data_IF_271861370211
#
_entry.id   IF_271861370211
#
_cell.length_a   1.000
_cell.length_b   1.000
_cell.length_c   1.000
_cell.angle_alpha   90.00
_cell.angle_beta   90.00
_cell.angle_gamma   90.00
#
_symmetry.space_group_name_H-M   'P 1'
#
loop_
_entity.id
_entity.type
_entity.pdbx_description
1 polymer ?
#
# COMPACT_ATOMS: atom_id res chain seq x y z
N UNK A 1 -26.60 -81.81 -30.15
CA UNK A 1 -26.15 -80.20 -30.88
C UNK A 1 -26.14 -79.17 -29.74
N UNK A 2 -24.94 -79.01 -29.73
CA UNK A 2 -24.57 -78.26 -28.66
C UNK A 2 -25.61 -76.93 -28.21
N UNK A 3 -25.56 -76.65 -26.95
CA UNK A 3 -25.90 -75.65 -25.89
C UNK A 3 -24.86 -74.61 -25.62
N UNK A 4 -24.26 -73.42 -25.90
CA UNK A 4 -23.59 -72.82 -25.68
C UNK A 4 -24.03 -72.16 -24.29
N UNK A 5 -23.54 -72.11 -23.14
CA UNK A 5 -24.40 -71.70 -22.33
C UNK A 5 -23.05 -70.22 -21.90
N UNK A 6 -23.88 -69.20 -22.41
CA UNK A 6 -22.72 -67.70 -22.07
C UNK A 6 -23.41 -66.98 -20.81
N UNK A 7 -22.47 -67.30 -20.26
CA UNK A 7 -22.18 -66.89 -18.73
C UNK A 7 -21.79 -65.25 -18.55
N UNK A 8 -23.09 -64.45 -18.37
CA UNK A 8 -23.11 -63.23 -18.23
C UNK A 8 -22.04 -62.39 -16.84
N UNK A 9 -21.01 -62.60 -16.89
CA UNK A 9 -20.48 -61.45 -15.83
C UNK A 9 -20.89 -60.08 -15.84
N UNK A 10 -21.91 -60.05 -14.72
CA UNK A 10 -21.85 -58.30 -14.55
C UNK A 10 -20.86 -57.77 -13.66
N UNK A 11 -20.33 -56.97 -14.43
CA UNK A 11 -19.34 -56.14 -13.53
C UNK A 11 -19.87 -54.92 -13.22
N UNK A 12 -20.26 -55.21 -11.87
CA UNK A 12 -20.11 -53.66 -11.40
C UNK A 12 -19.44 -52.76 -10.77
N UNK A 13 -18.95 -51.69 -11.79
CA UNK A 13 -18.20 -50.47 -11.81
C UNK A 13 -18.76 -49.67 -10.70
N UNK A 14 -18.34 -50.07 -9.65
CA UNK A 14 -18.43 -49.08 -8.39
C UNK A 14 -17.84 -47.43 -9.26
N UNK A 15 -19.02 -46.71 -9.38
CA UNK A 15 -18.52 -45.33 -9.39
C UNK A 15 -17.78 -45.00 -8.23
N UNK A 16 -16.63 -44.26 -8.15
CA UNK A 16 -16.39 -43.66 -6.76
C UNK A 16 -16.91 -42.37 -6.76
N UNK A 17 -17.97 -41.84 -6.05
CA UNK A 17 -17.91 -41.00 -5.30
C UNK A 17 -16.66 -39.84 -5.21
N UNK A 18 -16.09 -39.45 -6.11
CA UNK A 18 -15.20 -37.84 -5.93
C UNK A 18 -15.92 -37.15 -4.77
N UNK A 19 -15.28 -37.44 -3.75
CA UNK A 19 -15.68 -36.77 -2.42
C UNK A 19 -15.55 -34.98 -2.45
N UNK A 20 -16.46 -34.19 -2.62
CA UNK A 20 -16.17 -33.08 -2.24
C UNK A 20 -14.67 -32.90 -1.50
N UNK A 21 -13.69 -32.01 -1.54
CA UNK A 21 -12.90 -31.69 -0.67
C UNK A 21 -13.07 -31.40 0.57
N UNK A 22 -12.61 -32.01 1.56
CA UNK A 22 -13.13 -31.83 3.04
C UNK A 22 -12.14 -30.58 3.17
N UNK A 23 -13.42 -29.67 3.74
CA UNK A 23 -12.53 -28.22 4.09
C UNK A 23 -12.32 -28.35 5.68
N UNK A 24 -10.65 -27.90 5.24
CA UNK A 24 -10.01 -27.85 6.31
C UNK A 24 -10.52 -26.48 7.08
N UNK A 25 -10.89 -26.47 8.20
CA UNK A 25 -11.14 -24.68 8.93
C UNK A 25 -9.84 -23.97 8.58
N UNK A 26 -10.28 -22.65 8.16
CA UNK A 26 -9.49 -21.70 8.62
C UNK A 26 -9.44 -20.57 9.71
N UNK A 27 -8.60 -19.89 10.23
CA UNK A 27 -8.31 -19.23 11.19
C UNK A 27 -9.31 -17.82 10.72
N UNK A 28 -9.07 -17.94 9.09
CA UNK A 28 -9.35 -16.24 8.45
C UNK A 28 -10.74 -15.72 9.10
N UNK A 29 -11.24 -14.28 9.26
CA UNK A 29 -11.89 -13.85 9.19
C UNK A 29 -12.06 -12.75 8.48
N UNK A 30 -13.07 -12.20 7.80
CA UNK A 30 -13.40 -11.22 6.47
C UNK A 30 -14.56 -10.32 6.91
N UNK A 31 -14.85 -9.27 6.65
CA UNK A 31 -16.05 -8.73 6.97
C UNK A 31 -16.17 -7.37 5.48
N UNK A 32 -17.57 -6.19 5.20
CA UNK A 32 -17.35 -5.79 4.45
C UNK A 32 -18.32 -6.39 3.31
N UNK A 33 -19.03 -5.27 2.54
CA UNK A 33 -20.28 -5.65 1.66
C UNK A 33 -19.57 -6.42 0.51
N UNK A 34 -18.52 -6.72 0.31
CA UNK A 34 -17.96 -7.31 -0.80
C UNK A 34 -17.07 -8.84 -0.22
N UNK A 35 -17.34 -9.03 1.28
CA UNK A 35 -16.64 -10.04 2.22
C UNK A 35 -17.96 -11.22 1.98
N UNK A 36 -17.52 -12.82 1.40
CA UNK A 36 -17.86 -13.83 1.91
C UNK A 36 -18.70 -14.11 3.02
N UNK A 37 -19.76 -14.26 3.90
CA UNK A 37 -19.82 -15.04 4.99
C UNK A 37 -18.91 -16.37 5.23
N UNK A 38 -18.41 -16.02 6.36
CA UNK A 38 -17.48 -17.49 6.62
C UNK A 38 -18.58 -18.33 7.67
N UNK A 39 -18.31 -19.29 8.09
CA UNK A 39 -16.31 -19.76 8.00
C UNK A 39 -16.20 -20.23 6.89
N UNK A 40 -14.52 -19.93 6.69
CA UNK A 40 -13.55 -20.01 5.38
C UNK A 40 -13.18 -21.76 4.98
N UNK A 41 -12.33 -22.13 4.50
CA UNK A 41 -11.72 -23.45 4.01
C UNK A 41 -10.46 -22.58 3.68
N UNK A 42 -9.32 -23.61 4.07
CA UNK A 42 -8.04 -23.13 3.78
C UNK A 42 -7.88 -23.16 2.56
N UNK A 43 -7.45 -22.32 1.81
CA UNK A 43 -7.39 -22.05 0.16
C UNK A 43 -8.38 -21.09 -0.66
N UNK A 44 -9.59 -21.17 0.38
CA UNK A 44 -10.65 -20.41 -0.23
C UNK A 44 -10.13 -19.07 -0.86
N UNK A 45 -10.29 -18.57 -1.95
CA UNK A 45 -10.09 -17.26 -2.63
C UNK A 45 -11.44 -16.68 -1.93
N UNK A 46 -11.02 -15.46 -1.14
CA UNK A 46 -12.18 -14.59 -0.66
C UNK A 46 -12.58 -13.22 -0.72
N UNK A 47 -11.22 -12.48 -1.71
CA UNK A 47 -11.52 -11.46 -2.40
C UNK A 47 -10.33 -11.60 -3.44
N UNK A 48 -11.14 -10.61 -5.03
CA UNK A 48 -10.11 -10.70 -6.12
C UNK A 48 -10.54 -9.40 -6.51
N UNK A 49 -9.47 -8.56 -7.05
CA UNK A 49 -9.88 -7.80 -8.08
C UNK A 49 -8.84 -8.22 -9.60
N UNK A 50 -9.15 -7.97 -10.74
CA UNK A 50 -8.74 -8.09 -11.97
C UNK A 50 -8.28 -6.73 -12.68
N UNK A 51 -8.73 -5.75 -12.02
CA UNK A 51 -9.11 -4.45 -12.85
C UNK A 51 -9.63 -4.12 -13.59
N UNK A 52 -10.37 -5.29 -13.91
CA UNK A 52 -10.88 -4.51 -16.13
C UNK A 52 -11.79 -3.75 -16.12
N UNK A 53 -12.14 -3.14 -14.93
CA UNK A 53 -12.54 -1.75 -14.69
C UNK A 53 -12.50 -1.05 -13.12
N UNK A 54 -12.53 -0.11 -12.72
CA UNK A 54 -12.57 0.83 -11.34
C UNK A 54 -13.96 0.39 -11.00
N UNK A 55 -13.54 -0.60 -9.98
CA UNK A 55 -14.95 -0.87 -9.39
C UNK A 55 -15.02 -0.51 -7.67
N UNK A 56 -16.17 0.69 -7.80
CA UNK A 56 -16.55 1.27 -6.88
C UNK A 56 -17.26 1.00 -5.69
N UNK A 57 -17.78 -0.65 -5.63
CA UNK A 57 -17.96 -1.41 -4.43
C UNK A 57 -17.25 -1.85 -4.04
N UNK A 58 -15.79 -2.04 -4.66
CA UNK A 58 -14.78 -2.71 -4.04
C UNK A 58 -13.61 -2.04 -3.12
N UNK A 59 -13.49 -0.60 -4.38
CA UNK A 59 -12.41 0.68 -3.89
C UNK A 59 -13.01 2.01 -3.77
N UNK A 60 -13.10 2.56 -2.49
CA UNK A 60 -13.15 3.23 -2.02
C UNK A 60 -12.27 4.56 -2.33
N UNK A 61 -12.43 5.85 -2.77
CA UNK A 61 -11.30 6.57 -3.13
C UNK A 61 -11.05 7.65 -1.86
N UNK A 62 -10.32 7.56 -1.51
CA UNK A 62 -9.45 9.12 -0.16
C UNK A 62 -9.45 10.44 -1.33
N UNK A 63 -10.23 11.56 -0.93
CA UNK A 63 -9.96 13.03 -1.35
C UNK A 63 -9.80 13.46 0.02
N UNK A 64 -8.74 14.29 -0.36
CA UNK A 64 -7.47 15.01 0.84
C UNK A 64 -6.33 15.52 0.88
N UNK A 65 -6.31 16.59 0.77
CA UNK A 65 -4.91 17.71 0.39
C UNK A 65 -4.41 17.31 1.57
N UNK A 66 -4.52 16.44 2.59
CA UNK A 66 -3.38 16.04 4.17
C UNK A 66 -1.96 15.34 2.95
N UNK A 67 -1.78 14.69 2.48
CA UNK A 67 -1.48 13.98 1.86
C UNK A 67 -1.67 12.57 2.89
N UNK A 68 -0.71 12.07 3.04
CA UNK A 68 -0.75 10.79 3.89
C UNK A 68 -0.24 10.98 5.31
N UNK A 69 0.30 11.96 6.13
CA UNK A 69 0.57 12.24 7.25
C UNK A 69 1.84 12.31 7.49
N UNK A 70 2.42 12.10 6.10
CA UNK A 70 4.09 12.56 6.09
C UNK A 70 4.77 14.06 5.61
N UNK A 71 3.47 15.10 5.33
CA UNK A 71 3.37 16.22 4.81
C UNK A 71 4.33 16.07 3.05
N UNK A 72 3.25 15.08 2.40
CA UNK A 72 3.58 14.74 1.21
C UNK A 72 2.65 15.86 0.17
N UNK A 73 3.55 15.96 -1.10
CA UNK A 73 3.16 16.87 -2.04
C UNK A 73 1.49 16.90 -2.71
N UNK A 74 1.33 15.87 -2.65
CA UNK A 74 0.21 15.35 -3.58
C UNK A 74 -1.22 16.02 -2.56
N UNK A 75 -2.45 16.05 -3.67
CA UNK A 75 -4.11 16.39 -3.26
C UNK A 75 -4.22 14.66 -3.78
N UNK A 76 -4.88 13.95 -3.18
CA UNK A 76 -5.30 12.65 -3.16
C UNK A 76 -7.32 12.85 -4.15
N UNK A 77 -7.56 12.87 -5.28
CA UNK A 77 -8.73 12.78 -5.61
C UNK A 77 -8.93 11.59 -6.64
N UNK A 78 -10.33 11.66 -6.19
CA UNK A 78 -11.58 10.63 -7.33
C UNK A 78 -11.35 11.22 -8.59
N UNK A 79 -10.12 11.54 -9.33
CA UNK A 79 -10.66 12.03 -10.90
C UNK A 79 -9.37 10.55 -11.55
N UNK A 80 -10.13 10.61 -13.08
CA UNK A 80 -9.43 9.63 -13.94
C UNK A 80 -8.29 9.94 -14.90
N UNK A 81 -7.97 10.89 -14.45
CA UNK A 81 -6.40 11.68 -14.60
C UNK A 81 -5.54 11.00 -14.06
N UNK A 82 -5.76 10.26 -12.43
CA UNK A 82 -5.02 10.15 -11.63
C UNK A 82 -5.40 8.43 -11.24
N UNK A 83 -6.42 8.09 -11.54
CA UNK A 83 -7.07 6.34 -11.07
C UNK A 83 -7.86 6.04 -12.12
N UNK A 84 -7.53 4.96 -13.12
CA UNK A 84 -8.37 4.67 -13.79
C UNK A 84 -7.66 3.05 -14.17
N UNK A 85 -8.71 2.16 -15.23
CA UNK A 85 -8.04 0.80 -15.40
C UNK A 85 -8.31 1.25 -16.69
N UNK A 86 -7.26 -0.09 -17.53
CA UNK A 86 -6.69 0.00 -18.76
C UNK A 86 -6.43 -1.05 -19.53
N UNK A 87 -6.83 -2.28 -20.17
CA UNK A 87 -6.47 -3.44 -20.58
C UNK A 87 -6.04 -4.48 -19.42
N UNK A 88 -6.94 -4.27 -18.37
CA UNK A 88 -6.79 -5.12 -16.72
C UNK A 88 -5.51 -4.97 -16.42
N UNK A 89 -5.15 -3.58 -16.39
CA UNK A 89 -4.13 -2.95 -15.09
C UNK A 89 -5.08 -1.72 -14.78
N UNK A 90 -5.24 -1.55 -13.41
CA UNK A 90 -4.90 -0.19 -12.70
C UNK A 90 -3.88 0.61 -12.35
N UNK A 91 -3.96 2.08 -12.83
CA UNK A 91 -3.10 3.04 -12.91
C UNK A 91 -3.42 3.63 -11.93
N UNK A 92 -2.11 4.28 -10.80
CA UNK A 92 -2.52 5.57 -9.98
C UNK A 92 -0.92 6.55 -10.99
N UNK A 93 -1.71 7.50 -11.37
CA UNK A 93 -0.65 8.61 -12.34
C UNK A 93 -0.81 9.53 -11.03
N UNK A 94 0.25 10.27 -11.47
CA UNK A 94 0.73 11.86 -10.99
C UNK A 94 0.58 12.62 -12.15
N UNK A 95 -0.24 14.03 -11.43
CA UNK A 95 -0.25 15.08 -12.42
C UNK A 95 -0.48 16.04 -11.85
N UNK A 96 0.28 17.63 -12.57
CA UNK A 96 0.52 18.81 -11.76
C UNK A 96 -0.81 19.05 -11.33
N UNK A 97 -1.02 20.22 -10.22
CA UNK A 97 -2.21 20.82 -9.86
C UNK A 97 -2.52 22.53 -11.21
N UNK A 98 -1.14 22.77 -11.21
CA UNK A 98 -0.71 23.76 -12.42
C UNK A 98 -1.34 23.73 -13.87
N UNK A 99 -1.34 22.59 -13.82
CA UNK A 99 -1.87 22.03 -15.51
C UNK A 99 -3.29 22.14 -15.55
N UNK A 100 -4.27 22.21 -14.52
CA UNK A 100 -5.63 22.73 -14.75
C UNK A 100 -5.49 23.92 -14.05
N UNK A 101 -5.27 24.58 -13.42
CA UNK A 101 -5.54 26.17 -12.42
C UNK A 101 -4.08 26.98 -12.93
N UNK A 102 -3.26 27.17 -13.71
CA UNK A 102 -1.78 27.75 -13.80
C UNK A 102 -1.11 27.70 -13.04
N UNK A 103 0.30 28.02 -13.09
CA UNK A 103 1.54 28.01 -12.26
C UNK A 103 1.08 29.39 -10.71
N UNK A 104 0.25 30.21 -11.21
CA UNK A 104 0.07 31.40 -10.30
C UNK A 104 -0.87 31.13 -9.17
N UNK A 105 -2.12 30.07 -9.38
CA UNK A 105 -2.90 29.39 -8.62
C UNK A 105 -2.18 28.66 -7.38
N UNK A 106 -1.04 28.42 -7.62
CA UNK A 106 -0.31 27.38 -6.36
C UNK A 106 -0.11 28.24 -5.29
N UNK A 107 0.68 29.37 -5.68
CA UNK A 107 0.65 30.38 -4.20
C UNK A 107 -0.47 31.43 -4.30
N UNK A 108 -1.32 31.22 -4.26
CA UNK A 108 -2.41 32.44 -4.33
C UNK A 108 -3.97 32.18 -4.34
N UNK A 109 -4.52 31.16 -5.06
CA UNK A 109 -5.15 30.03 -5.04
C UNK A 109 -5.74 29.46 -3.47
N UNK A 110 -7.02 28.97 -3.26
CA UNK A 110 -7.50 27.96 -2.16
C UNK A 110 -7.95 26.65 -3.13
N UNK A 111 -7.44 25.62 -2.41
CA UNK A 111 -7.94 24.66 -3.04
C UNK A 111 -9.14 24.33 -1.61
N UNK A 112 -10.30 24.24 -2.04
CA UNK A 112 -11.17 23.71 -1.23
C UNK A 112 -12.22 22.23 -2.29
N UNK A 113 -11.70 21.43 -1.08
CA UNK A 113 -12.74 20.23 -1.42
C UNK A 113 -13.57 19.82 -0.87
N UNK A 114 -14.35 20.07 0.29
CA UNK A 114 -14.99 19.56 1.59
C UNK A 114 -16.24 19.33 0.55
N UNK A 115 -16.18 19.41 -0.87
CA UNK A 115 -17.53 18.66 -1.45
C UNK A 115 -18.66 18.82 -1.36
N UNK A 116 -19.82 18.60 -2.78
CA UNK A 116 -21.03 19.15 -2.70
C UNK A 116 -21.88 17.78 -2.34
N UNK A 117 -21.54 17.16 -2.90
CA UNK A 117 -22.17 15.38 -2.78
C UNK A 117 -20.84 14.20 -2.16
N UNK A 118 -21.58 13.07 -1.79
CA UNK A 118 -21.04 12.07 -1.26
C UNK A 118 -19.87 11.58 -1.92
N UNK A 119 -20.14 11.51 -3.80
CA UNK A 119 -18.61 11.22 -4.53
C UNK A 119 -17.70 12.50 -4.45
N UNK A 120 -17.84 13.63 -3.85
CA UNK A 120 -16.58 13.85 -4.18
C UNK A 120 -16.46 14.65 -2.50
N UNK A 121 -16.90 14.74 -1.20
CA UNK A 121 -16.54 14.48 -0.50
C UNK A 121 -15.69 14.95 0.01
N UNK A 122 -14.77 15.55 0.84
CA UNK A 122 -13.66 15.75 1.45
C UNK A 122 -13.28 14.52 2.78
N UNK A 123 -12.86 13.35 2.76
CA UNK A 123 -12.26 11.90 3.20
C UNK A 123 -11.46 12.44 4.26
N UNK A 124 -10.41 13.18 4.64
CA UNK A 124 -9.45 13.40 5.56
C UNK A 124 -9.67 14.68 5.86
N UNK A 125 -10.45 15.66 6.67
CA UNK A 125 -10.35 16.85 7.32
C UNK A 125 -8.92 16.81 7.91
N UNK A 126 -8.21 16.02 8.65
CA UNK A 126 -6.54 16.50 9.28
C UNK A 126 -5.95 16.93 8.53
N UNK A 127 -4.67 18.00 9.00
CA UNK A 127 -3.81 18.64 7.92
C UNK A 127 -4.32 19.74 7.03
N UNK A 128 -5.07 20.44 7.00
CA UNK A 128 -5.48 21.14 6.14
C UNK A 128 -6.34 20.33 5.11
N UNK A 129 -6.76 19.22 5.16
CA UNK A 129 -7.02 18.12 4.56
C UNK A 129 -8.38 18.31 3.77
N UNK A 130 -9.47 19.49 3.94
CA UNK A 130 -10.13 19.71 3.14
C UNK A 130 -10.20 20.77 2.63
N UNK A 131 -9.23 22.27 3.06
CA UNK A 131 -9.25 23.20 2.56
C UNK A 131 -7.92 23.72 3.01
N UNK A 132 -6.84 24.57 1.51
CA UNK A 132 -5.43 24.92 1.36
C UNK A 132 -5.68 26.13 1.03
N UNK A 133 -5.07 27.38 1.20
CA UNK A 133 -4.80 28.47 0.58
C UNK A 133 -3.41 28.38 0.27
N UNK A 134 -2.76 28.92 -0.97
CA UNK A 134 -1.59 29.14 -0.96
C UNK A 134 -1.33 30.44 -0.72
N UNK A 135 0.46 30.86 -0.61
CA UNK A 135 0.68 31.99 -0.45
C UNK A 135 2.21 31.81 -1.13
N UNK A 136 3.07 32.92 -1.07
CA UNK A 136 4.56 33.07 -1.95
C UNK A 136 5.11 31.96 -0.93
N UNK A 137 5.43 31.51 -0.39
CA UNK A 137 5.77 30.37 1.34
C UNK A 137 5.49 29.26 0.98
N UNK A 138 3.95 28.98 1.32
CA UNK A 138 3.46 27.46 1.27
C UNK A 138 2.42 27.83 0.69
N UNK A 139 2.93 26.99 -0.79
CA UNK A 139 2.04 26.69 -1.88
C UNK A 139 0.75 25.91 -1.78
N UNK A 140 -0.45 25.18 -2.11
CA UNK A 140 -1.12 24.51 -2.19
C UNK A 140 -0.51 23.29 -2.69
N UNK A 141 -1.19 22.01 -2.87
CA UNK A 141 -0.12 20.73 -3.26
C UNK A 141 -0.19 20.54 -4.36
N UNK A 142 1.14 20.44 -5.06
CA UNK A 142 1.40 21.22 -6.25
C UNK A 142 1.03 19.63 -7.28
N UNK A 143 1.12 18.69 -6.70
CA UNK A 143 0.54 17.49 -7.49
C UNK A 143 -0.88 16.88 -7.02
N UNK A 144 -1.53 16.27 -8.06
CA UNK A 144 -2.42 15.53 -7.79
C UNK A 144 -2.35 14.49 -7.86
N UNK A 145 -2.86 13.17 -7.18
CA UNK A 145 -2.47 11.84 -7.54
C UNK A 145 -4.05 10.99 -6.63
N UNK A 146 -3.80 9.41 -6.39
CA UNK A 146 -5.17 9.21 -5.86
C UNK A 146 -4.61 7.56 -4.79
N UNK A 147 -5.17 7.48 -4.30
CA UNK A 147 -4.99 6.72 -2.93
C UNK A 147 -6.81 6.09 -2.82
N UNK A 148 -6.80 4.48 -2.70
CA UNK A 148 -7.91 3.74 -2.64
C UNK A 148 -7.47 2.94 -2.06
N UNK A 149 -8.91 2.60 -1.13
CA UNK A 149 -9.30 1.52 0.39
C UNK A 149 -10.12 0.56 0.06
N UNK A 150 -10.08 -0.25 1.00
CA UNK A 150 -11.24 -1.29 0.46
C UNK A 150 -11.91 -1.25 2.60
N UNK A 151 -12.17 -0.11 2.86
CA UNK A 151 -12.29 0.08 4.42
C UNK A 151 -14.00 -0.44 4.55
N UNK A 152 -14.94 -0.58 3.51
CA UNK A 152 -16.39 -0.44 3.64
C UNK A 152 -16.92 -1.83 3.28
N UNK A 153 -15.77 -2.27 2.45
CA UNK A 153 -16.27 -3.56 1.28
C UNK A 153 -15.43 -4.69 1.47
N UNK A 154 -13.92 -4.30 1.73
CA UNK A 154 -13.47 -5.66 2.18
C UNK A 154 -12.67 -5.76 3.59
N UNK A 155 -12.32 -6.39 4.52
CA UNK A 155 -11.47 -6.30 5.78
C UNK A 155 -11.42 -7.53 5.86
N UNK A 156 -10.06 -7.62 5.98
CA UNK A 156 -9.91 -9.65 6.35
C UNK A 156 -8.28 -9.55 7.85
N UNK A 157 -8.91 -10.98 8.55
CA UNK A 157 -7.57 -11.00 9.58
C UNK A 157 -7.41 -12.47 9.10
N UNK A 158 -6.08 -12.30 9.45
CA UNK A 158 -4.91 -13.85 9.03
C UNK A 158 -5.54 -14.23 7.39
N UNK A 159 -4.68 -14.59 6.50
CA UNK A 159 -4.67 -14.62 5.37
C UNK A 159 -3.12 -14.57 4.39
N UNK A 160 -3.36 -15.43 2.87
CA UNK A 160 -2.68 -15.16 2.16
C UNK A 160 -3.17 -13.59 1.69
N UNK A 161 -2.41 -12.52 0.98
CA UNK A 161 -2.44 -11.17 0.23
C UNK A 161 -1.49 -11.93 -0.39
N UNK A 162 -1.93 -11.70 -1.82
CA UNK A 162 -0.91 -11.00 -3.23
C UNK A 162 -1.33 -10.21 -3.95
N UNK A 163 -0.60 -9.29 -4.37
CA UNK A 163 -0.59 -8.31 -5.43
C UNK A 163 0.73 -8.40 -6.47
N UNK A 164 0.10 -8.37 -7.45
CA UNK A 164 1.29 -8.29 -8.93
C UNK A 164 1.12 -6.45 -8.80
N UNK A 165 1.99 -6.29 -8.94
CA UNK A 165 2.49 -4.61 -9.35
C UNK A 165 3.61 -4.75 -10.13
N UNK A 166 3.21 -3.63 -10.65
CA UNK A 166 4.87 -2.65 -11.34
C UNK A 166 5.16 -1.35 -10.89
N UNK A 167 6.37 -1.25 -9.93
CA UNK A 167 6.31 0.05 -9.34
C UNK A 167 6.67 1.37 -10.21
N UNK A 168 6.20 2.54 -10.15
CA UNK A 168 6.71 3.42 -11.08
C UNK A 168 7.91 4.17 -11.03
N UNK A 169 7.98 4.73 -11.88
CA UNK A 169 9.43 5.33 -12.70
C UNK A 169 9.50 6.75 -12.23
N UNK A 170 9.88 7.75 -11.59
CA UNK A 170 10.29 9.14 -11.43
C UNK A 170 10.52 9.55 -10.37
N UNK A 171 11.66 10.51 -10.10
CA UNK A 171 11.72 11.08 -9.20
C UNK A 171 10.64 11.52 -7.95
N UNK A 172 11.07 11.11 -7.06
CA UNK A 172 9.83 11.53 -5.40
C UNK A 172 8.52 10.92 -5.68
N UNK A 173 8.96 10.03 -6.41
CA UNK A 173 7.23 8.69 -6.44
C UNK A 173 7.76 8.02 -5.33
N UNK A 174 6.48 7.75 -4.63
CA UNK A 174 6.53 7.35 -3.35
C UNK A 174 5.39 6.06 -3.39
N UNK A 175 5.22 4.91 -4.40
CA UNK A 175 4.83 3.95 -4.35
C UNK A 175 4.04 3.35 -2.87
N UNK A 176 3.05 2.87 -2.97
CA UNK A 176 2.70 1.76 -1.47
C UNK A 176 1.41 1.34 -1.91
N UNK A 177 1.33 -0.16 -1.36
CA UNK A 177 0.45 -1.01 -1.08
C UNK A 177 0.67 -1.79 0.25
N UNK A 178 -0.25 -1.42 1.28
CA UNK A 178 -0.59 -1.36 3.11
C UNK A 178 -1.58 -1.53 2.99
N UNK A 179 -2.13 -1.90 4.22
CA UNK A 179 -3.03 -2.12 5.36
C UNK A 179 -3.34 -1.69 6.55
N UNK A 180 -4.22 -0.82 7.10
CA UNK A 180 -5.14 -0.22 8.48
C UNK A 180 -5.48 -0.85 8.94
N UNK A 181 -5.92 -1.26 10.54
CA UNK A 181 -7.10 -1.52 10.85
C UNK A 181 -8.73 -1.03 10.56
N UNK A 182 -9.52 -2.09 10.44
CA UNK A 182 -11.04 -1.58 10.27
C UNK A 182 -11.44 -0.42 11.42
N UNK A 183 -10.70 -0.84 12.81
CA UNK A 183 -11.21 -0.57 13.87
C UNK A 183 -9.48 -0.17 14.66
N UNK A 184 -9.88 0.91 15.46
CA UNK A 184 -8.23 1.55 16.44
C UNK A 184 -8.89 0.84 18.07
N UNK A 185 -8.65 -0.71 17.46
CA UNK A 185 -9.39 -1.57 18.97
C UNK A 185 -8.08 -1.28 20.10
N UNK A 186 -7.10 -0.99 20.13
CA UNK A 186 -5.97 -0.65 21.03
C UNK A 186 -5.30 1.10 20.93
N UNK A 187 -6.08 1.96 20.46
CA UNK A 187 -5.82 3.60 20.31
C UNK A 187 -5.59 3.47 19.06
N UNK A 188 -5.28 5.09 19.19
CA UNK A 188 -4.70 5.77 17.92
C UNK A 188 -3.41 5.03 17.19
N UNK A 189 -3.12 5.17 15.82
CA UNK A 189 -1.63 4.84 15.47
C UNK A 189 -0.35 5.32 16.32
N UNK A 190 0.35 4.32 16.29
CA UNK A 190 0.54 3.11 15.92
C UNK A 190 -0.25 2.08 16.87
N UNK A 191 -0.82 2.17 17.81
CA UNK A 191 -1.20 1.27 18.46
C UNK A 191 -1.92 -0.01 17.85
N UNK A 192 -2.59 0.50 17.32
CA UNK A 192 -3.89 -0.31 16.55
C UNK A 192 -3.12 -1.37 15.27
N UNK A 193 -1.91 -0.47 15.05
CA UNK A 193 -1.00 -1.79 13.69
C UNK A 193 -1.07 -0.84 12.44
N UNK A 194 -0.27 -1.05 11.50
CA UNK A 194 -0.40 -0.69 9.96
C UNK A 194 0.70 -1.71 9.93
N UNK A 195 0.34 -2.77 8.07
CA UNK A 195 1.50 -3.06 7.69
C UNK A 195 1.70 -2.66 6.37
N UNK A 196 2.22 -2.73 6.26
CA UNK A 196 3.38 -1.94 4.88
C UNK A 196 4.00 -3.05 3.82
N UNK A 197 2.77 -3.74 3.16
CA UNK A 197 3.44 -5.21 2.23
C UNK A 197 4.63 -4.71 1.42
N UNK A 198 4.45 -3.55 0.40
CA UNK A 198 5.51 -2.81 -0.19
C UNK A 198 5.52 -0.99 -0.38
N UNK A 199 6.50 -0.39 -0.12
CA UNK A 199 6.97 0.94 -0.37
C UNK A 199 8.15 1.05 -1.48
N UNK A 200 8.42 2.00 -2.17
CA UNK A 200 9.17 2.15 -3.19
C UNK A 200 9.60 3.77 -3.45
N UNK A 201 10.68 3.93 -4.03
CA UNK A 201 10.80 4.97 -4.27
C UNK A 201 11.25 4.79 -6.00
N UNK A 202 10.59 6.08 -6.57
CA UNK A 202 10.59 6.21 -8.24
C UNK A 202 11.65 6.38 -8.64
N UNK A 203 13.24 7.29 -7.66
CA UNK A 203 14.04 7.60 -8.42
C UNK A 203 14.93 6.62 -8.90
N UNK A 204 15.45 6.94 -10.17
CA UNK A 204 16.23 6.43 -11.28
C UNK A 204 17.73 5.74 -10.88
N UNK A 205 18.19 6.52 -9.79
CA UNK A 205 19.85 6.73 -9.37
C UNK A 205 19.67 7.41 -7.90
N UNK A 206 18.71 6.86 -6.76
CA UNK A 206 18.81 7.45 -5.71
C UNK A 206 19.27 6.71 -4.89
N UNK A 207 20.75 6.94 -4.32
CA UNK A 207 21.01 6.26 -3.33
C UNK A 207 21.95 6.74 -1.59
N UNK A 208 22.42 6.36 -1.57
CA UNK A 208 22.93 6.27 0.39
C UNK A 208 23.72 5.01 0.30
N UNK A 209 25.02 5.94 0.98
CA UNK A 209 26.13 5.45 1.08
C UNK A 209 26.75 3.97 -0.28
N UNK A 210 26.39 4.69 -1.51
CA UNK A 210 26.50 3.98 -2.24
C UNK A 210 24.77 2.99 -2.73
N UNK A 211 24.28 2.30 -1.58
CA UNK A 211 23.64 1.20 -1.97
C UNK A 211 22.22 2.25 -2.85
N UNK A 212 21.38 1.52 -3.71
CA UNK A 212 20.50 1.73 -4.20
C UNK A 212 19.20 1.80 -3.65
N UNK A 213 18.28 3.14 -3.60
CA UNK A 213 17.47 3.21 -2.55
C UNK A 213 15.46 3.68 -3.19
N UNK A 214 16.13 3.85 -4.52
CA UNK A 214 14.97 4.25 -5.60
C UNK A 214 14.00 3.01 -5.99
N UNK A 215 14.51 3.00 -7.62
CA UNK A 215 13.56 1.65 -7.99
C UNK A 215 13.89 0.19 -8.06
N UNK A 216 14.80 0.28 -7.47
CA UNK A 216 15.84 -1.05 -7.36
C UNK A 216 15.70 -1.69 -5.80
N UNK A 217 14.76 -0.93 -4.74
CA UNK A 217 14.71 -1.08 -3.60
C UNK A 217 13.22 -1.34 -3.50
N UNK A 218 12.45 -1.87 -2.57
CA UNK A 218 11.46 -2.32 -1.95
C UNK A 218 11.53 -2.39 -0.44
N UNK A 219 10.50 -2.34 0.37
CA UNK A 219 10.66 -2.36 1.64
C UNK A 219 9.19 -2.78 2.04
N UNK A 220 9.31 -3.80 3.11
CA UNK A 220 8.00 -4.19 4.11
C UNK A 220 8.64 -3.88 5.63
N UNK A 221 7.22 -3.38 6.27
CA UNK A 221 7.25 -3.34 7.50
C UNK A 221 6.27 -3.35 8.45
N UNK A 222 5.72 -3.26 9.70
CA UNK A 222 4.85 -3.36 10.98
C UNK A 222 4.68 -2.10 11.51
N UNK A 223 4.34 -1.39 11.50
CA UNK A 223 3.80 -0.43 12.37
C UNK A 223 3.30 -1.02 13.62
N UNK A 224 3.67 -0.67 15.06
CA UNK A 224 3.00 -1.25 16.02
C UNK A 224 3.67 0.01 17.39
N UNK A 225 3.09 0.30 18.52
CA UNK A 225 4.12 0.73 19.24
C UNK A 225 2.56 1.74 20.44
N UNK A 226 2.51 2.15 21.37
CA UNK A 226 1.91 2.64 21.99
C UNK A 226 1.93 3.77 21.46
N UNK A 227 2.35 4.64 21.11
CA UNK A 227 2.21 6.32 20.05
C UNK A 227 2.82 6.28 19.37
N UNK A 228 2.70 7.62 18.57
CA UNK A 228 3.82 7.95 17.36
C UNK A 228 5.74 8.02 17.90
N UNK A 229 6.07 8.66 18.68
CA UNK A 229 7.15 8.56 19.42
C UNK A 229 7.76 7.19 19.27
N UNK A 230 6.84 5.96 19.46
CA UNK A 230 7.47 4.67 20.13
C UNK A 230 6.99 3.93 19.44
N UNK A 231 7.42 4.01 18.06
CA UNK A 231 7.01 3.39 16.87
C UNK A 231 8.11 2.11 16.45
N UNK A 232 8.03 0.97 16.66
CA UNK A 232 9.00 -0.28 16.68
C UNK A 232 9.32 -0.50 15.26
N UNK A 233 8.66 0.28 14.09
CA UNK A 233 8.74 -0.41 13.03
C UNK A 233 10.30 -0.67 12.54
N UNK A 234 11.41 0.02 13.07
CA UNK A 234 12.73 -0.77 13.16
C UNK A 234 13.61 -1.79 13.02
N UNK A 235 12.26 -2.56 14.41
CA UNK A 235 12.63 -4.08 14.16
C UNK A 235 12.12 -4.86 13.47
N UNK A 236 10.98 -4.40 12.58
CA UNK A 236 10.38 -5.71 11.52
C UNK A 236 11.07 -4.79 9.94
N UNK A 237 11.14 -3.92 9.82
CA UNK A 237 11.60 -3.45 8.42
C UNK A 237 12.62 -4.03 7.71
N UNK A 238 12.54 -4.59 6.89
CA UNK A 238 13.14 -5.01 5.70
C UNK A 238 13.20 -4.19 4.66
N UNK A 239 14.38 -4.74 3.68
CA UNK A 239 14.57 -4.21 1.91
C UNK A 239 14.97 -4.99 1.26
N UNK A 240 14.42 -5.52 0.22
CA UNK A 240 14.73 -6.45 -1.08
C UNK A 240 15.41 -4.85 -2.21
N UNK A 241 16.94 -5.49 -2.38
CA UNK A 241 17.85 -4.54 -3.42
C UNK A 241 17.55 -5.83 -4.84
N UNK A 242 17.37 -4.97 -5.95
CA UNK A 242 17.39 -5.60 -6.76
C UNK A 242 18.51 -5.97 -7.80
N UNK A 243 19.08 -6.50 -9.01
CA UNK A 243 20.62 -6.24 -9.63
C UNK A 243 20.30 -4.98 -10.48
N UNK A 244 21.63 -4.06 -10.31
CA UNK A 244 21.48 -2.85 -11.89
C UNK A 244 20.74 -3.28 -12.95
N UNK A 245 19.68 -1.87 -13.04
CA UNK A 245 18.77 -2.08 -13.76
C UNK A 245 17.78 -3.02 -14.05
N UNK A 246 17.79 -3.92 -12.91
CA UNK A 246 16.76 -4.50 -12.93
C UNK A 246 15.45 -4.51 -11.87
N UNK A 247 15.06 -2.80 -11.51
CA UNK A 247 14.81 -2.52 -10.36
C UNK A 247 13.08 -2.94 -11.02
N UNK A 248 12.38 -2.84 -9.54
CA UNK A 248 10.71 -3.02 -9.78
C UNK A 248 10.09 -1.90 -10.18
N UNK A 249 10.78 -1.32 -11.29
CA UNK A 249 9.46 -0.89 -12.22
C UNK A 249 9.87 -1.21 -13.48
N UNK A 250 10.63 -2.24 -13.73
CA UNK A 250 10.93 -2.77 -14.77
C UNK A 250 10.08 -3.64 -15.80
N UNK A 251 9.02 -3.79 -14.61
CA UNK A 251 8.17 -5.32 -15.01
C UNK A 251 7.49 -5.16 -13.79
N UNK A 252 6.13 -6.39 -13.91
CA UNK A 252 5.27 -6.73 -13.12
C UNK A 252 6.24 -7.52 -11.66
N UNK A 253 5.90 -7.54 -10.56
CA UNK A 253 6.06 -8.27 -9.48
C UNK A 253 5.17 -8.57 -8.57
N UNK A 254 5.57 -9.92 -7.83
CA UNK A 254 4.06 -10.35 -7.30
C UNK A 254 4.83 -9.99 -5.79
N UNK A 255 4.25 -9.29 -4.79
CA UNK A 255 4.49 -9.15 -3.39
C UNK A 255 3.30 -9.49 -2.10
N UNK A 256 3.58 -10.37 -1.66
CA UNK A 256 2.79 -11.58 -1.18
C UNK A 256 3.00 -11.05 0.69
N UNK A 257 1.85 -11.46 1.63
CA UNK A 257 1.71 -10.78 2.63
C UNK A 257 1.24 -12.39 2.71
N UNK A 258 1.79 -13.37 4.01
CA UNK A 258 1.30 -14.48 4.39
C UNK A 258 1.09 -14.21 6.35
N UNK A 259 -0.27 -13.98 6.88
CA UNK A 259 -0.63 -13.42 7.64
C UNK A 259 -1.01 -14.28 8.70
N UNK A 260 -0.64 -15.27 9.66
CA UNK A 260 -1.01 -16.16 10.59
C UNK A 260 -1.10 -15.59 12.21
N UNK A 261 -2.07 -17.02 12.83
CA UNK A 261 -2.11 -16.12 14.15
C UNK A 261 -1.01 -16.23 15.12
N UNK A 262 0.45 -16.73 14.29
CA UNK A 262 1.67 -16.72 15.15
C UNK A 262 2.88 -16.30 14.58
N UNK A 263 2.64 -15.71 13.16
CA UNK A 263 3.80 -15.11 12.47
C UNK A 263 2.96 -14.39 11.12
N UNK A 264 3.61 -13.57 10.45
CA UNK A 264 3.80 -12.21 9.34
C UNK A 264 4.96 -12.64 8.65
N UNK A 265 4.88 -13.16 7.15
CA UNK A 265 5.94 -13.27 6.25
C UNK A 265 5.83 -11.98 5.20
N UNK A 266 6.44 -11.47 4.54
CA UNK A 266 6.78 -10.83 3.49
C UNK A 266 6.91 -11.68 2.48
N UNK A 267 7.11 -11.63 0.96
CA UNK A 267 7.62 -11.89 -0.21
C UNK A 267 7.67 -11.31 -1.19
N UNK A 268 8.87 -11.13 -1.79
CA UNK A 268 8.73 -10.26 -3.24
C UNK A 268 9.46 -11.89 -4.01
N UNK A 269 8.26 -12.11 -5.36
CA UNK A 269 8.88 -12.69 -6.36
C UNK A 269 8.47 -14.25 -5.70
N UNK A 270 7.78 -14.90 -4.75
CA UNK A 270 7.73 -16.29 -4.31
C UNK A 270 9.04 -16.01 -3.50
N UNK A 271 10.09 -15.66 -2.86
CA UNK A 271 11.27 -15.34 -2.22
C UNK A 271 10.72 -14.68 -1.01
N UNK A 272 10.93 -15.23 0.53
CA UNK A 272 11.19 -14.77 1.80
C UNK A 272 12.24 -13.51 1.79
N UNK A 273 11.24 -12.53 1.73
CA UNK A 273 11.85 -10.85 2.31
C UNK A 273 12.05 -11.49 3.82
N UNK A 274 11.17 -11.51 4.80
CA UNK A 274 11.09 -11.72 5.82
C UNK A 274 10.11 -12.03 6.78
N UNK A 275 10.34 -12.70 7.44
CA UNK A 275 9.50 -13.51 8.23
C UNK A 275 9.39 -13.08 10.12
N UNK A 276 8.20 -12.91 10.56
CA UNK A 276 8.58 -11.58 11.98
C UNK A 276 7.37 -12.68 12.47
N UNK A 277 7.97 -13.65 13.84
CA UNK A 277 7.23 -14.36 14.30
C UNK A 277 6.65 -13.71 15.50
N UNK A 278 5.67 -13.97 15.86
CA UNK A 278 4.87 -13.22 16.99
C UNK A 278 5.71 -13.07 18.71
N UNK A 279 6.21 -14.73 19.30
CA UNK A 279 7.34 -14.96 19.88
C UNK A 279 6.19 -14.55 20.98
N UNK A 280 7.30 -13.93 22.31
CA UNK A 280 6.16 -13.35 23.63
C UNK A 280 5.24 -11.82 23.17
N UNK A 281 5.08 -11.69 21.76
CA UNK A 281 4.10 -10.69 21.84
C UNK A 281 5.07 -9.17 20.74
N UNK A 282 4.29 -8.44 20.37
CA UNK A 282 5.01 -7.47 19.83
C UNK A 282 5.25 -6.04 20.81
N UNK A 283 4.48 -5.91 22.33
CA UNK A 283 5.12 -5.13 23.36
C UNK A 283 6.39 -5.60 23.20
N UNK A 284 6.98 -6.60 23.64
CA UNK A 284 8.24 -7.60 23.73
C UNK A 284 9.38 -7.28 22.73
N UNK A 285 8.75 -7.58 21.50
CA UNK A 285 9.72 -7.23 20.43
C UNK A 285 10.18 -5.66 19.99
N UNK A 286 9.38 -4.69 20.29
CA UNK A 286 9.65 -3.37 20.31
C UNK A 286 10.23 -2.62 21.32
N UNK A 287 10.83 -3.25 22.32
CA UNK A 287 11.22 -3.18 23.63
C UNK A 287 10.88 -2.08 24.21
N UNK A 288 9.77 -2.16 24.76
CA UNK A 288 8.80 -0.92 25.31
C UNK A 288 8.73 -1.05 26.71
N UNK A 289 8.87 -2.03 27.08
CA UNK A 289 9.25 -2.28 28.71
C UNK A 289 10.20 -1.24 28.96
N UNK A 290 11.20 -0.86 28.60
CA UNK A 290 12.60 -0.36 28.02
C UNK A 290 12.64 0.92 28.22
N UNK A 291 11.59 0.99 26.83
CA UNK A 291 11.64 2.30 25.74
C UNK A 291 10.61 3.35 26.25
N UNK A 292 9.69 3.11 26.88
CA UNK A 292 8.46 3.00 27.41
C UNK A 292 7.54 2.56 28.72
N UNK A 293 8.58 3.16 30.14
CA UNK A 293 8.25 3.11 30.76
C UNK A 293 7.21 3.26 31.69
N UNK A 294 6.84 4.28 30.89
CA UNK A 294 5.70 4.97 31.65
C UNK A 294 4.17 4.87 30.66
N UNK A 295 4.44 3.89 29.82
CA UNK A 295 3.61 3.94 28.59
C UNK A 295 2.55 2.24 29.53
N UNK A 296 1.46 2.39 29.59
CA UNK A 296 1.24 1.19 30.02
C UNK A 296 0.69 0.47 28.51
N UNK A 297 0.60 -0.92 28.47
CA UNK A 297 0.84 -2.14 27.61
C UNK A 297 -0.68 -1.73 27.14
N UNK A 298 -1.07 -1.25 25.59
CA UNK A 298 -2.53 -1.73 24.88
C UNK A 298 -3.13 -3.05 24.97
N UNK A 299 -1.61 -3.80 24.80
CA UNK A 299 -2.30 -5.57 24.11
C UNK A 299 -1.86 -6.44 25.68
N UNK A 300 -1.90 -6.03 26.52
CA UNK A 300 -1.60 -6.59 27.89
C UNK A 300 -3.02 -7.49 27.69
N UNK A 301 -4.32 -7.97 27.26
CA UNK A 301 -5.76 -8.66 27.25
C UNK A 301 -5.39 -9.15 26.29
N UNK A 302 -4.61 -8.66 24.89
CA UNK A 302 -4.82 -9.29 23.27
C UNK A 302 -4.11 -10.93 23.49
N UNK A 303 -4.19 -11.26 22.01
CA UNK A 303 -3.32 -11.97 21.54
C UNK A 303 -2.07 -11.81 21.56
N UNK A 304 -1.00 -12.79 21.29
CA UNK A 304 0.31 -12.51 20.84
C UNK A 304 0.44 -11.95 19.93
N UNK A 305 -0.12 -11.85 18.78
CA UNK A 305 -0.45 -11.15 17.47
C UNK A 305 -0.47 -9.63 17.40
N UNK A 306 -1.44 -8.94 18.82
CA UNK A 306 -1.79 -7.97 18.90
C UNK A 306 -0.31 -6.90 18.34
N UNK A 307 -0.71 -5.94 17.88
CA UNK A 307 -1.97 -5.11 17.24
C UNK A 307 -3.08 -6.24 15.75
N UNK A 308 -2.24 -7.34 15.53
CA UNK A 308 -1.91 -7.75 13.93
C UNK A 308 -3.52 -8.66 14.84
N UNK A 309 -4.05 -8.61 15.45
CA UNK A 309 -5.22 -9.81 15.82
C UNK A 309 -6.30 -9.41 15.41
N UNK A 310 -6.17 -7.91 14.79
CA UNK A 310 -7.89 -7.65 14.46
C UNK A 310 -7.39 -7.29 12.56
N UNK A 311 -8.97 -7.17 12.43
CA UNK A 311 -9.48 -6.69 10.82
C UNK A 311 -8.66 -5.87 10.22
N UNK A 312 -7.95 -5.67 9.19
CA UNK A 312 -7.08 -4.74 8.49
C UNK A 312 -7.85 -4.67 6.90
N UNK A 313 -7.98 -3.39 6.50
CA UNK A 313 -8.34 -3.21 4.79
C UNK A 313 -6.98 -2.78 4.17
N UNK A 314 -7.13 -3.01 3.05
CA UNK A 314 -6.20 -2.88 1.93
C UNK A 314 -6.38 -1.47 1.54
N UNK A 315 -4.97 -0.65 1.44
CA UNK A 315 -4.76 0.60 0.63
C UNK A 315 -3.73 0.23 -0.29
N UNK A 316 -4.10 1.01 -1.46
CA UNK A 316 -2.70 1.46 -2.52
C UNK A 316 -2.98 2.81 -3.13
N UNK A 317 -1.82 3.45 -2.80
CA UNK A 317 -1.74 4.91 -3.31
C UNK A 317 -0.05 4.83 -3.91
N UNK A 318 -0.21 6.18 -4.94
CA UNK A 318 1.27 7.02 -5.18
C UNK A 318 1.18 7.92 -4.50
N UNK A 319 2.16 8.39 -3.39
CA UNK A 319 2.45 9.63 -2.70
C UNK A 319 3.62 10.04 -3.75
N UNK A 320 3.74 11.91 -3.62
CA UNK A 320 4.94 12.09 -3.83
C UNK A 320 5.69 13.22 -2.90
N UNK A 321 7.19 13.28 -2.57
CA UNK A 321 7.87 13.40 -1.56
C UNK A 321 7.14 13.84 -0.72
N UNK A 322 7.72 14.45 0.46
CA UNK A 322 7.34 14.44 1.99
C UNK A 322 8.69 14.89 2.74
N UNK A 323 8.50 15.29 4.36
CA UNK A 323 9.52 15.75 4.95
C UNK A 323 9.48 14.64 5.81
N UNK A 324 9.15 13.39 5.94
CA UNK A 324 9.23 12.54 7.01
C UNK A 324 10.65 11.86 7.05
N UNK A 325 11.64 11.81 6.58
CA UNK A 325 12.58 11.22 6.21
C UNK A 325 12.42 10.51 5.20
N UNK A 326 11.58 9.90 4.19
CA UNK A 326 11.71 9.00 3.77
C UNK A 326 12.31 8.83 2.30
N UNK A 327 12.23 10.17 2.13
CA UNK A 327 13.66 10.81 0.92
C UNK A 327 14.50 11.28 1.86
N UNK A 328 15.74 10.84 2.24
CA UNK A 328 16.96 11.05 3.12
C UNK A 328 17.40 12.54 2.63
N UNK A 329 18.18 13.65 3.31
CA UNK A 329 18.56 14.91 2.33
C UNK A 329 19.72 14.39 1.60
N UNK A 330 20.50 15.46 0.98
CA UNK A 330 21.65 15.11 0.17
C UNK A 330 22.97 15.67 1.00
N UNK A 331 23.87 15.65 1.58
CA UNK A 331 24.27 14.22 1.75
C UNK A 331 23.76 13.71 3.19
N UNK A 332 24.16 12.41 3.00
CA UNK A 332 24.46 11.02 2.54
C UNK A 332 23.66 10.36 1.23
N UNK A 333 22.64 10.85 1.15
CA UNK A 333 22.02 10.94 -0.43
C UNK A 333 22.26 11.50 -1.57
N UNK A 334 22.04 10.70 -2.49
CA UNK A 334 22.76 11.10 -3.81
C UNK A 334 21.65 10.74 -4.62
N UNK A 335 20.99 11.46 -6.03
CA UNK A 335 20.12 11.56 -6.81
C UNK A 335 20.95 11.70 -8.62
N UNK A 336 21.65 10.57 -8.58
CA UNK A 336 23.10 11.04 -9.91
C UNK A 336 23.37 12.35 -9.97
N UNK A 337 23.26 13.28 -11.29
CA UNK A 337 23.41 14.48 -11.20
C UNK A 337 21.84 15.49 -10.75
N UNK A 338 20.94 14.95 -10.46
CA UNK A 338 19.85 15.67 -10.62
C UNK A 338 19.61 15.84 -8.97
N UNK A 339 20.07 15.16 -7.90
CA UNK A 339 20.12 15.90 -6.41
C UNK A 339 18.70 15.95 -6.13
N UNK A 340 18.82 16.60 -4.69
CA UNK A 340 17.01 16.32 -3.87
C UNK A 340 16.77 18.10 -4.26
N UNK A 341 15.55 18.28 -4.91
CA UNK A 341 15.31 19.87 -4.94
C UNK A 341 14.52 20.39 -3.20
N UNK A 342 14.92 19.91 -2.16
CA UNK A 342 13.81 20.19 -0.92
C UNK A 342 14.93 19.63 -0.09
N UNK A 343 14.85 19.95 1.51
CA UNK A 343 15.20 19.67 2.43
C UNK A 343 13.87 19.17 3.07
N UNK A 344 14.21 18.23 4.28
CA UNK A 344 12.91 17.54 4.88
C UNK A 344 12.68 18.93 6.25
N UNK A 345 13.99 19.26 6.50
CA UNK A 345 13.81 20.94 7.90
C UNK A 345 13.46 21.80 6.88
N UNK A 346 12.80 21.72 5.65
CA UNK A 346 12.40 23.57 4.90
C UNK A 346 11.04 23.55 5.13
N UNK A 347 10.68 24.77 5.87
CA UNK A 347 9.40 25.22 6.07
C UNK A 347 8.50 25.39 4.45
N UNK A 348 9.29 25.35 3.74
CA UNK A 348 8.55 25.55 2.14
C UNK A 348 8.79 24.74 1.48
N UNK A 349 8.92 23.44 1.52
CA UNK A 349 9.74 21.88 1.36
C UNK A 349 8.54 21.82 -0.14
N UNK A 350 7.31 22.08 0.01
CA UNK A 350 6.59 21.54 -1.24
C UNK A 350 6.91 22.52 -2.38
N UNK A 351 7.06 23.94 -1.95
CA UNK A 351 7.51 25.09 -3.02
C UNK A 351 8.80 24.66 -3.52
N UNK A 352 9.60 24.07 -2.56
CA UNK A 352 11.02 23.99 -2.97
C UNK A 352 11.11 22.96 -3.96
N UNK A 353 10.36 21.82 -3.74
CA UNK A 353 10.02 21.07 -4.93
C UNK A 353 9.41 21.07 -6.49
N UNK A 354 8.82 21.90 -5.90
CA UNK A 354 7.64 22.50 -7.39
C UNK A 354 8.89 23.57 -8.18
N UNK A 355 9.56 24.18 -7.48
CA UNK A 355 10.57 25.26 -8.11
C UNK A 355 12.02 24.57 -8.78
N UNK A 356 12.29 22.85 -8.13
CA UNK A 356 12.84 22.01 -8.82
C UNK A 356 12.66 21.22 -9.96
N UNK A 357 11.22 22.06 -10.17
CA UNK A 357 10.36 20.69 -11.41
C UNK A 357 11.21 20.53 -12.99
N UNK A 358 12.06 21.57 -12.85
CA UNK A 358 12.49 21.62 -14.94
C UNK A 358 13.78 19.95 -14.31
N UNK A 359 14.55 19.75 -13.12
CA UNK A 359 15.14 18.74 -13.23
C UNK A 359 14.32 17.72 -13.02
N UNK A 360 13.43 17.28 -12.06
CA UNK A 360 12.60 15.96 -11.77
C UNK A 360 11.48 15.64 -12.47
N UNK A 361 10.58 16.74 -13.09
CA UNK A 361 9.50 16.52 -13.94
C UNK A 361 9.64 15.70 -15.55
N UNK A 362 10.86 16.35 -15.84
CA UNK A 362 11.14 15.11 -16.82
C UNK A 362 11.50 13.82 -17.00
N UNK A 363 11.99 12.95 -15.74
CA UNK A 363 11.71 11.94 -14.95
C UNK A 363 10.61 11.47 -14.96
N UNK A 364 9.76 12.31 -15.16
CA UNK A 364 8.04 11.72 -14.84
C UNK A 364 7.60 11.01 -16.43
N UNK A 365 8.17 11.54 -17.63
CA UNK A 365 7.65 11.27 -18.64
C UNK A 365 6.45 11.12 -19.45
N UNK A 366 5.94 12.47 -18.83
CA UNK A 366 4.12 12.42 -18.90
C UNK A 366 3.42 12.64 -20.58
N UNK A 367 4.36 12.97 -21.26
CA UNK A 367 4.18 12.85 -22.85
C UNK A 367 4.48 11.88 -23.71
N UNK A 368 5.30 10.53 -22.62
CA UNK A 368 5.72 9.35 -23.35
C UNK A 368 4.54 8.28 -22.56
N UNK A 369 3.76 7.55 -23.67
CA UNK A 369 2.58 6.50 -22.49
C UNK A 369 1.70 7.53 -22.19
N UNK A 370 1.64 8.44 -22.67
CA UNK A 370 0.88 9.27 -21.13
C UNK A 370 1.26 8.97 -19.90
N UNK A 371 2.44 8.96 -19.53
CA UNK A 371 3.17 8.87 -18.33
C UNK A 371 2.50 7.82 -17.40
N UNK A 372 2.52 6.21 -18.64
CA UNK A 372 2.29 5.32 -17.71
C UNK A 372 3.42 4.62 -16.79
N UNK A 373 4.68 4.91 -17.70
CA UNK A 373 5.94 4.54 -16.36
C UNK A 373 6.02 5.06 -15.09
N UNK A 374 5.38 6.70 -14.88
CA UNK A 374 5.29 7.07 -13.64
C UNK A 374 4.27 6.54 -12.67
N UNK A 375 3.61 5.95 -13.24
CA UNK A 375 2.18 5.43 -12.35
C UNK A 375 2.47 3.91 -11.90
N UNK A 376 1.66 3.74 -10.56
CA UNK A 376 1.75 2.51 -9.35
C UNK A 376 0.96 1.67 -10.73
N UNK A 377 1.12 0.54 -11.04
CA UNK A 377 0.22 -0.42 -12.25
C UNK A 377 0.09 -1.26 -11.10
N UNK A 378 -0.86 -1.90 -11.13
CA UNK A 378 -1.43 -3.00 -10.23
C UNK A 378 -2.29 -4.17 -11.17
N UNK A 379 -1.76 -5.25 -11.34
CA UNK A 379 -3.04 -6.25 -12.54
C UNK A 379 -3.62 -6.70 -12.10
N UNK A 380 -3.32 -7.45 -10.60
CA UNK A 380 -4.48 -7.49 -9.63
C UNK A 380 -4.36 -8.23 -7.64
N UNK A 381 -5.36 -8.14 -7.26
CA UNK A 381 -5.06 -8.15 -5.37
C UNK A 381 -6.19 -9.35 -5.51
N UNK A 382 -5.32 -10.41 -4.56
CA UNK A 382 -6.49 -11.45 -4.24
C UNK A 382 -6.15 -12.06 -2.95
N UNK A 383 -6.90 -12.10 -2.24
CA UNK A 383 -6.68 -12.68 -0.84
C UNK A 383 -7.53 -14.43 -0.35
N UNK A 384 -6.83 -15.40 0.23
CA UNK A 384 -6.80 -16.33 0.17
C UNK A 384 -7.05 -16.97 1.73
N UNK A 385 -7.99 -17.75 2.22
CA UNK A 385 -7.77 -17.89 3.44
C UNK A 385 -6.51 -19.05 3.75
N UNK A 386 -6.73 -19.18 5.02
CA UNK A 386 -4.82 -19.70 5.03
C UNK A 386 -5.74 -21.15 5.42
#
# INVERSE_FOLDING_TARGET
MMFVVVLACLLAAALAEEGSPKCTPSPTTASGSQARAGPYCSGDLIFEDNFNHLDFEKWEHENTLAGGGNWEFQWYTNNRANSYCENGIFYIRPTAVADDTGEGFLSSGTLNIHGGQPADLCTGPFFWGCERAGNPTNIVNPIKSARVRTVESFNFKFGKLEVRAKMPTGDWLWPAVWLLPKRQVYGSWPASGEIDLVESRGNLDYRVNGVHIGVEQVGSTLHFGPNPNQNGYDTTLSYKNSGPGQGFNTGFHLYQLEWTPDHITFSVDNQVLRRIDAGTGFWSRGGFVTTSPASENPWMHASVMAPFDQEFYIIMNLAVGGTNGFFPDVPPATNGNRGKPYSNNSPAAARDFWNGRNIWQPTWQMNVNRGKESSLQVDYVRVWAL
#
